data_IF_747210300811
#
_entry.id   IF_747210300811
#
_cell.length_a   1.000
_cell.length_b   1.000
_cell.length_c   1.000
_cell.angle_alpha   90.00
_cell.angle_beta   90.00
_cell.angle_gamma   90.00
#
_symmetry.space_group_name_H-M   'P 1'
#
loop_
_entity.id
_entity.type
_entity.pdbx_description
1 polymer ?
#
# COMPACT_ATOMS: atom_id res chain seq x y z
N UNK A 1 15.45 -9.28 2.34
CA UNK A 1 14.83 -8.72 3.27
C UNK A 1 13.49 -7.53 3.02
N UNK A 2 12.49 -8.02 4.24
CA UNK A 2 11.66 -7.53 4.13
C UNK A 2 11.38 -6.17 4.90
N UNK A 3 10.89 -5.08 5.24
CA UNK A 3 10.89 -4.14 5.91
C UNK A 3 10.61 -4.60 7.57
N UNK A 4 11.35 -4.64 8.24
CA UNK A 4 11.60 -5.01 10.16
C UNK A 4 9.82 -4.21 10.86
N UNK A 5 9.58 -4.72 11.66
CA UNK A 5 8.56 -4.59 12.25
C UNK A 5 8.37 -2.78 12.64
N UNK A 6 9.95 -2.21 12.52
CA UNK A 6 10.22 -0.74 13.01
C UNK A 6 9.99 -0.01 11.71
N UNK A 7 9.36 -0.22 10.34
CA UNK A 7 9.79 -0.28 8.93
C UNK A 7 8.51 0.92 8.80
N UNK A 8 8.52 2.70 8.61
CA UNK A 8 7.36 3.71 8.35
C UNK A 8 6.86 3.28 7.32
N UNK A 9 5.67 4.14 7.08
CA UNK A 9 4.83 3.81 6.00
C UNK A 9 5.97 4.00 4.28
N UNK A 10 6.51 5.10 4.41
CA UNK A 10 7.81 5.08 3.23
C UNK A 10 8.24 4.34 2.92
N UNK A 11 8.92 3.63 3.81
CA UNK A 11 9.94 2.17 3.71
C UNK A 11 9.40 0.85 3.33
N UNK A 12 7.63 0.79 3.79
CA UNK A 12 6.85 -0.07 3.56
C UNK A 12 6.64 -0.07 2.20
N UNK A 13 6.10 1.46 1.13
CA UNK A 13 5.86 1.62 0.16
C UNK A 13 6.88 1.20 -0.77
N UNK A 14 7.99 1.90 -0.30
CA UNK A 14 9.45 1.78 -1.69
C UNK A 14 9.59 0.54 -1.02
N UNK A 15 9.62 -1.08 -0.02
CA UNK A 15 9.98 -2.28 -0.12
C UNK A 15 8.85 -2.71 -1.09
N UNK A 16 7.79 -2.25 -1.29
CA UNK A 16 6.67 -2.55 -2.06
C UNK A 16 6.97 -2.80 -3.99
N UNK A 17 7.44 -1.01 -4.00
CA UNK A 17 8.15 -0.64 -5.53
C UNK A 17 8.98 -1.75 -5.88
N UNK A 18 10.49 -2.25 -4.55
CA UNK A 18 11.55 -2.91 -4.81
C UNK A 18 10.98 -4.63 -5.34
N UNK A 19 10.60 -4.64 -4.34
CA UNK A 19 9.70 -5.76 -4.38
C UNK A 19 9.30 -6.46 -6.26
N UNK A 20 8.63 -5.41 -6.71
CA UNK A 20 8.16 -5.47 -8.08
C UNK A 20 9.46 -5.72 -8.59
N UNK A 21 10.24 -4.92 -8.51
CA UNK A 21 11.57 -4.56 -9.44
C UNK A 21 12.05 -5.75 -9.39
N UNK A 22 12.47 -6.70 -8.75
CA UNK A 22 12.89 -7.34 -8.18
C UNK A 22 12.31 -8.75 -7.95
N UNK A 23 11.13 -8.64 -8.83
CA UNK A 23 10.21 -10.07 -9.06
C UNK A 23 10.48 -10.90 -7.49
N UNK A 24 10.40 -10.50 -6.20
CA UNK A 24 9.97 -10.93 -4.53
C UNK A 24 8.95 -11.05 -4.59
N UNK A 25 7.51 -12.00 -5.32
CA UNK A 25 6.46 -11.90 -4.85
C UNK A 25 6.00 -12.46 -3.54
N UNK A 26 6.68 -13.14 -2.71
CA UNK A 26 6.61 -13.71 -1.43
C UNK A 26 6.79 -12.08 -0.70
N UNK A 27 7.94 -11.45 -0.79
CA UNK A 27 8.30 -10.30 0.17
C UNK A 27 7.15 -8.97 -0.03
N UNK A 28 6.54 -9.34 -1.45
CA UNK A 28 5.70 -8.51 -2.11
C UNK A 28 4.38 -8.39 -1.16
N UNK A 29 3.85 -9.94 -0.97
CA UNK A 29 2.61 -10.05 -0.98
C UNK A 29 2.48 -10.17 1.08
N UNK A 30 3.93 -10.51 1.48
CA UNK A 30 4.00 -10.05 3.24
C UNK A 30 3.57 -8.20 3.64
N UNK A 31 3.45 -7.50 2.34
CA UNK A 31 3.36 -5.93 2.89
C UNK A 31 1.54 -5.59 3.17
N UNK A 32 1.23 -6.67 2.50
CA UNK A 32 -0.32 -6.49 2.44
C UNK A 32 -1.33 -6.71 3.85
N UNK A 33 -2.17 -6.30 4.60
CA UNK A 33 -2.66 -6.52 5.72
C UNK A 33 -4.01 -7.47 5.12
N UNK A 34 -3.91 -8.50 6.32
CA UNK A 34 -5.60 -9.91 6.06
C UNK A 34 -6.63 -8.98 6.97
N UNK A 35 -6.26 -7.56 7.08
CA UNK A 35 -7.43 -6.81 7.65
C UNK A 35 -7.30 -5.68 7.20
N UNK A 36 -8.65 -5.06 7.27
CA UNK A 36 -8.69 -3.49 6.42
C UNK A 36 -9.96 -3.03 7.09
N UNK A 37 -9.80 -1.38 7.68
CA UNK A 37 -10.64 -0.30 8.00
C UNK A 37 -11.12 0.58 6.57
N UNK A 38 -12.27 0.46 6.19
CA UNK A 38 -12.82 0.98 5.24
C UNK A 38 -13.83 2.37 5.66
N UNK A 39 -13.43 3.71 4.86
CA UNK A 39 -14.23 4.36 5.42
C UNK A 39 -15.49 4.25 4.38
N UNK A 40 -16.81 4.31 4.88
CA UNK A 40 -17.74 4.25 4.16
C UNK A 40 -18.31 5.41 3.53
N UNK A 41 -19.30 6.12 2.41
CA UNK A 41 -19.88 6.78 2.35
C UNK A 41 -20.75 8.00 2.95
N UNK A 42 -21.22 7.43 4.47
CA UNK A 42 -21.51 7.66 5.35
C UNK A 42 -20.18 8.55 6.18
N UNK A 43 -19.13 8.35 6.38
CA UNK A 43 -17.74 8.38 6.63
C UNK A 43 -17.42 7.05 8.06
N UNK A 44 -18.43 6.42 8.30
CA UNK A 44 -18.21 5.67 9.17
C UNK A 44 -16.80 4.86 8.98
N UNK A 45 -16.05 4.41 9.70
CA UNK A 45 -15.20 3.58 9.68
C UNK A 45 -15.63 1.91 10.14
N UNK A 46 -15.78 1.43 8.58
CA UNK A 46 -16.12 -0.42 8.95
C UNK A 46 -14.58 -0.96 9.33
N UNK A 47 -14.24 -1.75 10.26
CA UNK A 47 -12.98 -2.59 10.35
C UNK A 47 -14.14 -4.21 9.93
N UNK A 48 -13.41 -4.42 8.81
CA UNK A 48 -12.79 -6.16 8.45
C UNK A 48 -12.42 -6.30 8.55
N UNK A 49 -12.48 -7.11 10.18
CA UNK A 49 -10.91 -8.10 10.46
C UNK A 49 -10.89 -9.63 9.79
N UNK A 50 -11.60 -9.89 9.39
CA UNK A 50 -11.70 -11.42 8.87
C UNK A 50 -11.61 -10.89 7.61
N UNK A 51 -10.79 -9.94 6.49
CA UNK A 51 -10.28 -9.75 5.26
C UNK A 51 -9.35 -10.49 4.73
N UNK A 52 -9.65 -11.57 4.06
CA UNK A 52 -8.76 -11.70 3.29
C UNK A 52 -8.67 -12.06 1.78
N UNK A 53 -8.37 -11.85 0.71
CA UNK A 53 -8.39 -11.45 -0.92
C UNK A 53 -7.46 -13.29 -1.15
N UNK A 54 -8.57 -13.44 -2.01
CA UNK A 54 -8.34 -14.57 -2.84
C UNK A 54 -6.76 -14.66 -3.27
N UNK A 55 -6.20 -15.51 -3.63
CA UNK A 55 -4.62 -15.73 -3.86
C UNK A 55 -4.61 -14.99 -5.37
N UNK A 56 -5.77 -15.37 -6.35
CA UNK A 56 -5.77 -14.98 -7.39
C UNK A 56 -5.93 -13.51 -7.84
N UNK A 57 -6.74 -13.04 -6.66
CA UNK A 57 -6.54 -11.46 -6.96
C UNK A 57 -4.90 -10.88 -6.59
N UNK A 58 -4.18 -11.56 -5.78
CA UNK A 58 -2.91 -10.35 -5.63
C UNK A 58 -1.83 -11.35 -6.79
N UNK A 59 -2.55 -12.32 -7.18
CA UNK A 59 -1.76 -12.57 -8.65
C UNK A 59 -1.97 -11.87 -9.91
N UNK A 60 -2.89 -11.55 -9.63
CA UNK A 60 -3.20 -9.99 -11.10
C UNK A 60 -2.98 -9.03 -10.87
N UNK A 61 -2.83 -8.31 -9.43
CA UNK A 61 -2.10 -6.97 -9.25
C UNK A 61 -0.77 -7.32 -9.41
N UNK A 62 -0.15 -8.56 -9.15
CA UNK A 62 1.66 -8.50 -9.10
C UNK A 62 1.63 -8.34 -10.44
N UNK A 63 0.76 -9.21 -11.62
CA UNK A 63 0.81 -9.35 -12.84
C UNK A 63 1.20 -8.02 -13.63
N UNK A 64 0.01 -7.70 -13.55
CA UNK A 64 -0.45 -6.11 -13.78
C UNK A 64 0.81 -5.36 -13.66
N UNK A 65 0.98 -4.64 -12.44
CA UNK A 65 2.23 -4.31 -11.81
C UNK A 65 3.45 -4.51 -12.60
N UNK A 66 4.01 -5.64 -12.63
CA UNK A 66 4.69 -5.88 -13.48
C UNK A 66 5.25 -5.19 -14.81
N UNK A 67 3.74 -5.67 -15.43
CA UNK A 67 3.68 -4.97 -16.62
C UNK A 67 3.86 -3.80 -17.08
N UNK A 68 3.61 -3.00 -15.87
CA UNK A 68 3.59 -1.47 -15.83
C UNK A 68 4.74 -0.86 -15.62
N UNK A 69 5.36 -1.61 -14.74
CA UNK A 69 7.06 -1.25 -13.99
C UNK A 69 8.17 -1.52 -15.27
N UNK A 70 8.03 -3.02 -15.99
CA UNK A 70 8.53 -2.81 -17.39
C UNK A 70 8.47 -2.06 -18.97
N UNK A 71 6.93 -1.28 -18.83
CA UNK A 71 7.07 -0.65 -19.89
C UNK A 71 6.79 0.53 -19.82
N UNK A 72 5.53 1.01 -19.12
CA UNK A 72 5.39 2.50 -19.30
C UNK A 72 5.76 3.07 -18.12
N UNK A 73 6.09 2.48 -16.85
CA UNK A 73 7.05 3.25 -15.58
C UNK A 73 7.93 2.71 -15.70
N UNK A 74 9.46 3.61 -15.69
CA UNK A 74 10.69 3.62 -15.55
C UNK A 74 10.89 2.91 -14.03
N UNK A 75 10.37 4.24 -13.52
CA UNK A 75 10.61 4.07 -11.72
C UNK A 75 8.87 4.71 -11.37
N UNK A 76 9.16 3.87 -9.72
CA UNK A 76 8.03 5.18 -8.78
C UNK A 76 8.49 5.21 -7.77
N UNK A 77 8.60 6.54 -7.34
CA UNK A 77 9.45 6.68 -5.64
C UNK A 77 8.13 7.62 -4.87
N UNK A 78 8.75 7.35 -3.53
CA UNK A 78 7.85 7.89 -2.68
C UNK A 78 7.97 9.49 -2.58
N UNK A 79 7.16 10.01 -2.18
CA UNK A 79 7.21 11.76 -2.66
C UNK A 79 6.76 12.53 -1.75
N UNK A 80 5.86 11.84 -0.28
CA UNK A 80 5.16 12.38 0.41
C UNK A 80 4.29 11.27 1.59
N UNK A 81 4.84 11.53 3.24
CA UNK A 81 4.21 10.27 3.82
C UNK A 81 3.40 11.49 4.44
N UNK A 82 1.92 11.49 4.78
CA UNK A 82 0.78 12.00 5.28
C UNK A 82 1.26 11.72 7.10
N UNK A 83 0.40 12.68 8.13
CA UNK A 83 0.81 11.99 9.48
C UNK A 83 -0.15 10.63 9.35
N UNK A 84 0.24 10.16 10.38
CA UNK A 84 -0.75 8.96 11.43
C UNK A 84 -1.70 9.71 11.68
N UNK A 85 -2.94 8.82 11.51
CA UNK A 85 -4.52 9.33 12.15
C UNK A 85 -5.12 8.18 12.79
N UNK A 86 -5.39 8.21 14.29
CA UNK A 86 -6.43 7.30 14.59
C UNK A 86 -7.91 7.04 13.77
N UNK A 87 -8.00 6.05 13.31
CA UNK A 87 -9.41 5.30 12.72
C UNK A 87 -10.07 4.88 13.25
N UNK A 88 -9.95 3.69 14.07
CA UNK A 88 -10.24 3.22 15.26
C UNK A 88 -9.83 3.75 16.44
N UNK A 89 -10.55 4.09 17.57
CA UNK A 89 -9.92 4.06 19.18
C UNK A 89 -9.88 2.77 19.68
N UNK A 90 -8.94 2.03 20.43
CA UNK A 90 -8.85 0.88 21.41
C UNK A 90 -10.59 1.33 22.12
N UNK A 91 -10.90 0.13 21.97
CA UNK A 91 -12.09 0.05 23.30
C UNK A 91 -12.26 -1.90 23.51
N UNK A 92 -11.89 -2.12 24.69
CA UNK A 92 -11.52 -2.88 25.40
C UNK A 92 -13.08 -3.45 25.78
N UNK A 93 -14.14 -2.70 25.94
CA UNK A 93 -15.68 -3.34 25.88
C UNK A 93 -15.82 -4.38 24.84
N UNK A 94 -16.04 -3.77 23.52
CA UNK A 94 -15.84 -4.12 22.35
C UNK A 94 -14.77 -5.21 21.90
N UNK A 95 -13.52 -5.51 22.58
CA UNK A 95 -12.36 -5.80 21.80
C UNK A 95 -11.77 -5.47 20.71
N UNK A 96 -11.83 -3.65 20.55
CA UNK A 96 -11.60 -3.40 19.31
C UNK A 96 -10.40 -2.79 19.28
N UNK A 97 -9.37 -3.22 18.47
CA UNK A 97 -7.97 -2.77 18.88
C UNK A 97 -7.85 -1.23 18.01
N UNK A 98 -6.88 -0.12 18.99
CA UNK A 98 -6.20 0.96 18.30
C UNK A 98 -5.89 0.69 16.83
N UNK A 99 -6.81 1.52 15.73
CA UNK A 99 -5.80 1.06 14.16
C UNK A 99 -5.99 2.55 13.97
N UNK A 100 -4.35 2.58 13.75
CA UNK A 100 -3.91 3.65 12.85
C UNK A 100 -3.57 3.74 11.51
N UNK A 101 -4.27 4.75 10.44
CA UNK A 101 -3.95 4.94 8.92
C UNK A 101 -2.97 6.12 8.58
N UNK A 102 -2.60 5.83 7.38
CA UNK A 102 -1.37 6.76 6.93
C UNK A 102 -1.88 6.33 5.44
N UNK A 103 -1.74 8.38 5.03
CA UNK A 103 -1.50 8.26 3.57
C UNK A 103 0.08 8.26 2.78
N UNK A 104 0.10 7.67 1.83
CA UNK A 104 1.57 7.80 0.82
C UNK A 104 1.03 8.50 -0.16
N UNK A 105 1.75 9.17 -0.60
CA UNK A 105 1.86 9.60 -2.35
C UNK A 105 2.87 8.92 -2.99
N UNK A 106 3.01 8.61 -3.69
CA UNK A 106 4.30 7.97 -5.02
C UNK A 106 3.87 8.80 -6.32
N UNK A 107 5.28 8.76 -6.82
CA UNK A 107 5.30 9.53 -8.31
C UNK A 107 5.73 8.38 -9.32
N UNK A 108 5.11 8.00 -10.31
CA UNK A 108 5.54 7.08 -11.44
C UNK A 108 6.44 8.49 -12.18
N UNK A 109 7.45 7.60 -12.73
CA UNK A 109 8.58 8.24 -13.17
C UNK A 109 8.28 7.57 -14.96
N UNK A 110 8.61 7.98 -15.89
CA UNK A 110 7.89 7.80 -17.22
C UNK A 110 9.26 8.61 -18.30
N UNK A 111 9.57 7.64 -19.75
CA UNK A 111 10.40 8.60 -20.35
C UNK A 111 9.75 9.18 -21.48
N UNK A 112 9.74 10.35 -21.77
CA UNK A 112 9.15 11.10 -22.49
C UNK A 112 10.06 12.27 -23.65
N UNK A 113 10.16 12.06 -24.77
CA UNK A 113 11.22 12.33 -25.57
C UNK A 113 12.62 12.28 -25.05
N UNK A 114 13.06 11.34 -24.44
CA UNK A 114 14.23 11.23 -23.93
C UNK A 114 14.29 11.32 -22.68
N UNK A 115 13.98 11.96 -22.17
CA UNK A 115 14.01 12.65 -20.72
C UNK A 115 13.07 11.58 -19.70
N UNK A 116 13.60 11.83 -18.42
CA UNK A 116 12.46 10.90 -17.05
C UNK A 116 11.74 12.26 -16.78
N UNK A 117 10.27 12.13 -16.72
CA UNK A 117 9.87 12.93 -15.99
C UNK A 117 8.31 12.13 -15.25
N UNK A 118 8.34 12.83 -14.03
CA UNK A 118 6.73 12.11 -13.01
C UNK A 118 5.56 12.67 -14.11
N UNK A 119 4.85 11.59 -13.74
CA UNK A 119 3.39 11.41 -14.49
C UNK A 119 2.33 10.84 -13.86
N UNK A 120 0.90 11.06 -14.26
CA UNK A 120 -0.02 10.30 -13.76
C UNK A 120 -0.87 9.84 -14.74
N UNK A 121 -1.53 8.61 -14.66
CA UNK A 121 -2.17 8.28 -15.35
C UNK A 121 -3.64 7.30 -14.50
N UNK A 122 -4.58 7.17 -15.07
CA UNK A 122 -5.57 6.28 -14.85
C UNK A 122 -5.16 5.14 -14.55
N UNK A 123 -4.00 4.04 -15.35
CA UNK A 123 -4.22 3.10 -15.01
C UNK A 123 -2.54 2.66 -13.84
N UNK A 124 -2.18 4.19 -13.33
CA UNK A 124 -1.11 4.15 -12.12
C UNK A 124 -2.03 4.67 -10.35
N UNK A 125 -2.15 4.21 -9.87
CA UNK A 125 -2.46 4.43 -8.38
C UNK A 125 -1.11 5.17 -7.60
N UNK A 126 -0.89 6.10 -7.47
CA UNK A 126 -0.53 7.61 -6.92
C UNK A 126 -0.38 7.66 -5.20
N UNK A 127 -1.71 7.21 -4.76
CA UNK A 127 -2.15 7.04 -3.54
C UNK A 127 -2.32 5.73 -2.79
N UNK A 128 -1.25 5.70 -1.49
CA UNK A 128 -1.37 4.53 -1.13
C UNK A 128 -1.88 4.84 0.39
N UNK A 129 -2.97 3.88 0.88
CA UNK A 129 -3.13 3.69 2.19
C UNK A 129 -2.55 2.94 3.22
N UNK A 130 -1.83 2.78 4.06
CA UNK A 130 -1.36 1.91 5.09
C UNK A 130 -2.33 2.15 6.15
N UNK A 131 -2.03 1.09 6.79
CA UNK A 131 -2.47 0.94 8.45
C UNK A 131 -1.84 -0.27 8.77
N UNK A 132 -1.99 0.07 10.77
CA UNK A 132 -1.05 -1.10 11.53
C UNK A 132 -2.28 -1.15 12.79
N UNK A 133 -2.19 -2.08 13.88
CA UNK A 133 -3.18 -2.17 14.53
C UNK A 133 -2.13 -2.49 15.80
N UNK A 134 -2.33 -1.61 17.13
CA UNK A 134 -1.58 -0.94 18.01
C UNK A 134 -0.34 -0.83 18.31
N UNK A 135 -0.07 -0.24 17.39
CA UNK A 135 1.42 -0.17 16.62
C UNK A 135 2.18 -0.82 16.43
N UNK A 136 1.79 -1.88 16.02
CA UNK A 136 2.28 -3.40 14.76
C UNK A 136 2.78 -2.52 13.65
N UNK A 137 3.20 -3.34 12.98
CA UNK A 137 3.81 -3.14 11.58
C UNK A 137 2.95 -2.48 10.22
N UNK A 138 3.43 -1.57 10.26
CA UNK A 138 2.35 -0.72 8.40
C UNK A 138 2.05 -2.13 7.60
N UNK A 139 0.72 -1.98 7.19
CA UNK A 139 0.34 -3.22 6.42
C UNK A 139 -0.53 -2.33 4.96
N UNK A 140 -0.29 -2.75 4.28
CA UNK A 140 -0.92 -1.72 3.06
C UNK A 140 -2.37 -2.73 2.57
N UNK A 141 -3.50 -1.91 3.17
CA UNK A 141 -4.75 -2.69 3.19
C UNK A 141 -5.81 -2.45 1.82
N UNK A 142 -5.14 -2.00 1.22
CA UNK A 142 -6.01 -1.94 -0.25
C UNK A 142 -5.23 -1.82 -1.51
N UNK A 143 -4.82 -3.73 -1.72
CA UNK A 143 -4.03 -3.48 -2.98
C UNK A 143 -4.61 -3.66 -4.12
N UNK A 144 -4.14 -2.69 -4.66
CA UNK A 144 -4.41 -1.86 -6.41
C UNK A 144 -2.84 -2.25 -6.91
N UNK A 145 -3.72 -1.54 -8.31
CA UNK A 145 -2.18 -1.64 -9.51
C UNK A 145 -1.15 -0.43 -8.98
N UNK A 146 0.15 -0.67 -8.94
CA UNK A 146 0.98 0.30 -8.98
C UNK A 146 1.14 1.26 -10.37
#
# INVERSE_FOLDING_TARGET
VGPDATAGPGEVVAAMIRSIKLSNRKQWRSLFGNWRVLHGWDGMPTADMAYDLPEANYQRMWEYSRRLILNDVYDARVVKVFPARTVVEADETHDLPEIEEVKVIIDHIGRFNGEYRSFSSVNVRRKWILQRIAKGPWKIVNPQNL
#
